data_IF_368818629332
#
_entry.id   IF_368818629332
#
_cell.length_a   1.000
_cell.length_b   1.000
_cell.length_c   1.000
_cell.angle_alpha   90.00
_cell.angle_beta   90.00
_cell.angle_gamma   90.00
#
_symmetry.space_group_name_H-M   'P 1'
#
loop_
_entity.id
_entity.type
_entity.pdbx_description
1 polymer ?
#
# COMPACT_ATOMS: atom_id res chain seq x y z
N UNK A 1 -12.40 -13.95 -7.67
CA UNK A 1 -12.03 -12.44 -7.72
C UNK A 1 -12.72 -11.79 -9.16
N UNK A 2 -12.45 -10.67 -8.58
CA UNK A 2 -13.08 -9.22 -9.58
C UNK A 2 -13.91 -10.12 -11.05
N UNK A 3 -13.69 -10.76 -11.89
CA UNK A 3 -14.29 -11.30 -12.52
C UNK A 3 -15.78 -12.19 -12.22
N UNK A 4 -15.69 -12.70 -11.35
CA UNK A 4 -16.59 -13.22 -10.31
C UNK A 4 -17.48 -12.32 -9.58
N UNK A 5 -17.57 -10.90 -10.06
CA UNK A 5 -18.35 -9.85 -9.20
C UNK A 5 -18.95 -9.08 -10.15
N UNK A 6 -18.09 -8.91 -11.32
CA UNK A 6 -18.16 -8.25 -12.27
C UNK A 6 -19.56 -7.73 -12.67
N UNK A 7 -20.23 -8.82 -12.67
CA UNK A 7 -21.95 -8.92 -12.68
C UNK A 7 -22.91 -8.34 -12.04
N UNK A 8 -22.07 -8.35 -10.97
CA UNK A 8 -23.18 -7.68 -9.69
C UNK A 8 -22.69 -5.81 -9.31
N UNK A 9 -22.33 -5.40 -10.75
CA UNK A 9 -21.55 -4.26 -10.56
C UNK A 9 -20.25 -4.05 -9.15
N UNK A 10 -19.65 -5.17 -8.65
CA UNK A 10 -18.69 -4.86 -7.93
C UNK A 10 -16.92 -4.90 -8.35
N UNK A 11 -17.12 -3.99 -8.00
CA UNK A 11 -15.11 -3.84 -8.67
C UNK A 11 -13.50 -4.49 -7.04
N UNK A 12 -12.98 -4.87 -7.90
CA UNK A 12 -12.02 -5.12 -6.76
C UNK A 12 -10.63 -5.13 -7.44
N UNK A 13 -10.20 -4.68 -6.51
CA UNK A 13 -8.55 -3.53 -6.93
C UNK A 13 -7.52 -4.02 -5.84
N UNK A 14 -6.53 -3.86 -5.79
CA UNK A 14 -5.28 -4.04 -5.38
C UNK A 14 -4.61 -2.90 -4.95
N UNK A 15 -3.91 -2.29 -3.97
CA UNK A 15 -2.78 -1.59 -3.44
C UNK A 15 -1.69 -2.40 -3.03
N UNK A 16 -0.41 -2.58 -3.89
CA UNK A 16 0.79 -3.11 -3.40
C UNK A 16 1.53 -1.89 -3.05
N UNK A 17 1.56 -1.47 -1.51
CA UNK A 17 2.77 -0.47 -1.15
C UNK A 17 3.89 -1.43 -0.66
N UNK A 18 5.19 -0.39 -0.88
CA UNK A 18 6.22 -0.57 -0.49
C UNK A 18 6.43 -1.18 1.13
N UNK A 19 7.28 -0.82 1.85
CA UNK A 19 7.78 -0.24 3.20
C UNK A 19 6.83 0.94 3.30
N UNK A 20 6.22 0.81 4.26
CA UNK A 20 5.25 1.59 4.89
C UNK A 20 5.22 1.77 6.27
N UNK A 21 5.63 2.73 7.08
CA UNK A 21 5.33 3.25 8.87
C UNK A 21 4.22 2.85 9.59
N UNK A 22 4.34 1.73 10.11
CA UNK A 22 3.06 0.90 10.82
C UNK A 22 3.47 0.17 12.04
N UNK A 23 2.79 -0.17 12.83
CA UNK A 23 3.43 -0.69 14.37
C UNK A 23 4.13 -1.90 13.65
N UNK A 24 3.53 -2.65 12.62
CA UNK A 24 3.88 -4.01 12.55
C UNK A 24 5.69 -3.82 11.74
N UNK A 25 5.89 -2.67 11.53
CA UNK A 25 7.09 -2.64 10.97
C UNK A 25 8.24 -1.86 11.93
N UNK A 26 7.14 -0.89 12.76
CA UNK A 26 8.09 -0.89 13.98
C UNK A 26 8.73 -1.78 14.75
N UNK A 27 8.35 -2.79 14.77
CA UNK A 27 8.96 -3.88 15.67
C UNK A 27 10.26 -4.46 14.65
N UNK A 28 10.33 -4.15 13.67
CA UNK A 28 11.61 -4.46 13.20
C UNK A 28 12.84 -4.06 13.72
N UNK A 29 13.87 -5.17 14.33
CA UNK A 29 15.49 -4.47 14.30
C UNK A 29 15.92 -3.48 13.39
N UNK A 30 16.94 -2.79 13.89
CA UNK A 30 17.46 -1.73 13.11
C UNK A 30 18.50 -2.28 11.71
N UNK A 31 18.56 -3.52 11.74
CA UNK A 31 19.83 -3.83 10.10
C UNK A 31 18.64 -4.30 9.20
N UNK A 32 17.57 -4.34 9.48
CA UNK A 32 16.46 -4.97 8.17
C UNK A 32 15.65 -3.48 8.03
N UNK A 33 15.60 -2.39 8.79
CA UNK A 33 15.61 -1.42 8.54
C UNK A 33 16.41 -0.84 7.57
N UNK A 34 17.47 -0.28 8.30
CA UNK A 34 18.26 -0.01 7.12
C UNK A 34 18.32 -0.94 5.64
N UNK A 35 18.46 -1.97 5.83
CA UNK A 35 18.60 -2.37 4.24
C UNK A 35 17.40 -2.22 3.57
N UNK A 36 16.21 -2.03 4.12
CA UNK A 36 14.89 -1.33 3.31
C UNK A 36 15.05 -0.47 2.90
N UNK A 37 15.45 0.77 3.44
CA UNK A 37 15.88 1.34 3.40
C UNK A 37 16.65 2.13 2.52
N UNK A 38 17.80 1.52 2.38
CA UNK A 38 18.42 1.54 1.27
C UNK A 38 18.29 0.71 -0.12
N UNK A 39 17.33 -0.02 0.01
CA UNK A 39 16.93 -0.46 -1.02
C UNK A 39 15.61 0.24 -1.74
N UNK A 40 15.04 1.23 -0.66
CA UNK A 40 13.50 1.95 -1.83
C UNK A 40 14.70 3.07 -2.59
N UNK A 41 14.14 3.17 -3.49
CA UNK A 41 14.94 4.56 -4.28
C UNK A 41 14.70 6.20 -3.13
N UNK A 42 13.46 6.03 -3.09
CA UNK A 42 13.33 7.10 -2.17
C UNK A 42 13.99 7.59 -0.93
N UNK A 43 14.84 6.11 -0.38
CA UNK A 43 15.78 6.26 1.03
C UNK A 43 14.76 6.77 2.19
N UNK A 44 13.30 6.36 2.25
CA UNK A 44 12.53 6.23 3.19
C UNK A 44 11.59 5.48 3.18
N UNK A 45 11.00 4.95 4.40
CA UNK A 45 9.47 4.49 4.51
C UNK A 45 8.29 5.19 3.50
N UNK A 46 7.47 4.91 3.08
CA UNK A 46 6.15 5.39 3.08
C UNK A 46 5.53 5.55 4.11
N UNK A 47 4.69 6.67 4.30
CA UNK A 47 3.48 7.04 5.51
C UNK A 47 2.07 6.87 5.25
N UNK A 48 1.40 6.24 5.79
CA UNK A 48 0.29 5.57 5.54
C UNK A 48 -1.13 6.80 4.82
N UNK A 49 -0.73 8.27 5.02
CA UNK A 49 -1.22 9.20 4.49
C UNK A 49 -1.00 9.43 2.37
N UNK A 50 -0.11 8.26 2.11
CA UNK A 50 0.41 8.80 0.93
C UNK A 50 -0.37 7.54 0.40
N UNK A 51 -1.22 6.71 0.88
CA UNK A 51 -2.23 5.38 0.31
C UNK A 51 -3.58 5.88 0.19
N UNK A 52 -3.96 7.07 1.10
CA UNK A 52 -5.24 7.29 0.94
C UNK A 52 -5.65 7.97 -0.10
N UNK A 53 -4.95 8.68 -0.72
CA UNK A 53 -5.58 9.15 -1.84
C UNK A 53 -5.93 8.16 -3.35
N UNK A 54 -5.18 7.15 -3.08
CA UNK A 54 -5.07 6.03 -3.80
C UNK A 54 -6.67 5.23 -3.66
N UNK A 55 -6.01 5.42 -2.12
CA UNK A 55 -7.87 4.50 -1.68
C UNK A 55 -8.42 4.86 -1.67
N UNK A 56 -8.93 6.08 -1.89
CA UNK A 56 -9.98 6.89 -2.21
C UNK A 56 -10.79 7.14 -3.39
N UNK A 57 -9.99 7.11 -4.56
CA UNK A 57 -9.80 6.63 -5.92
C UNK A 57 -10.60 5.22 -6.25
N UNK A 58 -9.99 4.37 -5.74
CA UNK A 58 -10.12 3.06 -5.93
C UNK A 58 -11.70 2.54 -5.52
N UNK A 59 -12.14 3.48 -4.35
CA UNK A 59 -13.27 3.02 -3.58
C UNK A 59 -14.11 4.03 -4.50
N UNK A 60 -13.84 5.49 -5.33
CA UNK A 60 -14.97 6.19 -5.63
C UNK A 60 -15.10 5.65 -7.15
N UNK A 61 -16.60 6.17 -7.86
CA UNK A 61 -17.00 5.79 -8.90
C UNK A 61 -16.51 6.36 -9.51
N UNK A 62 -14.95 7.20 -9.54
CA UNK A 62 -13.80 7.26 -10.70
C UNK A 62 -13.33 6.40 -11.20
N UNK A 63 -13.47 4.97 -10.50
CA UNK A 63 -12.40 3.75 -10.51
C UNK A 63 -13.59 2.78 -11.94
#
# INVERSE_FOLDING_TARGET
MAAEWAQTGVTVNSISPGYVETDMLGGAGNPYREDWTHRTPMKRFGETPELQGLTVLLASSLS
#
